data_IF_504820664235
#
_entry.id   IF_504820664235
#
_cell.length_a   1.000
_cell.length_b   1.000
_cell.length_c   1.000
_cell.angle_alpha   90.00
_cell.angle_beta   90.00
_cell.angle_gamma   90.00
#
_symmetry.space_group_name_H-M   'P 1'
#
loop_
_entity.id
_entity.type
_entity.pdbx_description
1 polymer ?
#
# COMPACT_ATOMS: atom_id res chain seq x y z
N UNK A 1 20.95 -38.28 58.96
CA UNK A 1 20.23 -37.30 57.88
C UNK A 1 20.78 -36.37 56.93
N UNK A 2 22.49 -36.31 57.31
CA UNK A 2 23.38 -35.66 55.84
C UNK A 2 23.14 -36.37 54.68
N UNK A 3 23.44 -37.58 54.73
CA UNK A 3 23.58 -38.50 53.66
C UNK A 3 22.30 -38.34 52.72
N UNK A 4 21.40 -38.40 53.42
CA UNK A 4 19.87 -38.39 52.36
C UNK A 4 19.60 -36.92 51.42
N UNK A 5 20.49 -35.98 52.19
CA UNK A 5 20.37 -34.57 51.49
C UNK A 5 21.21 -34.25 50.48
N UNK A 6 22.38 -34.75 50.58
CA UNK A 6 23.55 -35.25 49.49
C UNK A 6 22.55 -35.70 48.38
N UNK A 7 22.26 -36.63 48.01
CA UNK A 7 21.94 -37.56 47.10
C UNK A 7 20.21 -36.72 46.45
N UNK A 8 19.78 -36.42 47.50
CA UNK A 8 18.57 -35.08 46.64
C UNK A 8 19.21 -34.30 45.85
N UNK A 9 20.07 -33.54 46.88
CA UNK A 9 20.87 -32.27 45.64
C UNK A 9 21.80 -32.81 44.27
N UNK A 10 21.87 -34.24 44.07
CA UNK A 10 22.33 -35.06 42.93
C UNK A 10 20.98 -34.95 42.36
N UNK A 11 20.43 -35.61 42.87
CA UNK A 11 19.26 -35.62 42.07
C UNK A 11 18.57 -34.48 41.38
N UNK A 12 18.30 -33.28 41.58
CA UNK A 12 17.68 -32.02 41.56
C UNK A 12 19.08 -31.72 40.19
N UNK A 13 20.38 -31.98 40.80
CA UNK A 13 21.40 -30.92 39.45
C UNK A 13 21.52 -32.30 37.99
N UNK A 14 20.69 -33.17 37.90
CA UNK A 14 20.85 -34.33 37.37
C UNK A 14 19.49 -33.59 35.80
N UNK A 15 18.75 -33.04 36.90
CA UNK A 15 16.91 -32.54 35.69
C UNK A 15 17.40 -30.95 34.93
N UNK A 16 18.79 -30.81 35.32
CA UNK A 16 18.75 -29.45 34.56
C UNK A 16 19.54 -29.79 33.04
N UNK A 17 19.80 -30.99 32.97
CA UNK A 17 20.58 -31.41 31.21
C UNK A 17 19.19 -31.52 30.32
N UNK A 18 18.77 -30.11 29.99
CA UNK A 18 17.81 -30.28 29.34
C UNK A 18 18.54 -29.60 27.70
N UNK A 19 18.91 -30.88 26.97
CA UNK A 19 19.06 -30.58 25.47
C UNK A 19 18.37 -29.82 25.18
N UNK A 20 18.46 -28.73 24.62
CA UNK A 20 18.00 -27.98 23.87
C UNK A 20 19.03 -28.07 22.43
N UNK A 21 18.11 -29.18 21.91
CA UNK A 21 18.03 -29.70 20.20
C UNK A 21 18.09 -28.32 19.35
N UNK A 22 19.10 -27.71 19.01
CA UNK A 22 19.14 -26.83 17.89
C UNK A 22 18.15 -27.96 16.41
N UNK A 23 16.91 -27.20 16.34
CA UNK A 23 16.20 -27.78 15.21
C UNK A 23 16.70 -26.95 14.20
N UNK A 24 18.00 -27.37 13.38
CA UNK A 24 18.09 -27.12 11.97
C UNK A 24 16.89 -26.85 11.32
N UNK A 25 15.91 -25.93 11.14
CA UNK A 25 15.55 -25.53 10.04
C UNK A 25 16.21 -25.20 8.67
N UNK A 26 16.44 -26.58 7.88
CA UNK A 26 16.83 -26.43 6.51
C UNK A 26 15.87 -25.92 5.46
N UNK A 27 16.13 -24.51 5.40
CA UNK A 27 14.74 -23.76 4.53
C UNK A 27 15.74 -23.56 3.36
N UNK A 28 15.68 -24.79 2.59
CA UNK A 28 16.22 -25.36 1.45
C UNK A 28 15.14 -24.80 0.40
N UNK A 29 13.98 -24.41 0.45
CA UNK A 29 13.07 -23.93 -0.06
C UNK A 29 13.24 -22.27 -0.38
N UNK A 30 13.41 -21.44 0.70
CA UNK A 30 13.14 -20.00 0.87
C UNK A 30 14.50 -19.40 0.26
N UNK A 31 15.40 -20.13 -0.59
CA UNK A 31 16.71 -19.23 -1.21
C UNK A 31 16.21 -18.98 -2.61
N UNK A 32 15.12 -19.11 -2.91
CA UNK A 32 15.16 -18.73 -4.00
C UNK A 32 14.37 -17.67 -4.56
N UNK A 33 14.77 -16.82 -5.28
CA UNK A 33 14.22 -15.29 -5.88
C UNK A 33 13.28 -15.49 -6.26
N UNK A 34 11.99 -15.42 -6.11
CA UNK A 34 10.60 -15.26 -6.18
C UNK A 34 10.36 -14.01 -7.01
N UNK A 35 9.64 -14.20 -8.31
CA UNK A 35 9.13 -13.00 -8.78
C UNK A 35 7.91 -12.26 -8.19
N UNK A 36 8.09 -11.21 -8.10
CA UNK A 36 6.79 -10.80 -7.02
C UNK A 36 6.07 -9.16 -8.17
N UNK A 37 4.36 -9.77 -8.62
CA UNK A 37 3.97 -9.00 -9.59
C UNK A 37 2.57 -8.54 -8.67
N UNK A 38 2.52 -6.87 -9.21
CA UNK A 38 1.63 -6.11 -8.34
C UNK A 38 1.00 -4.99 -9.72
N UNK A 39 -0.25 -5.24 -9.74
CA UNK A 39 -0.38 -3.81 -10.60
C UNK A 39 -2.36 -4.40 -10.53
N UNK A 40 -2.96 -3.22 -10.97
CA UNK A 40 -4.37 -3.28 -11.10
C UNK A 40 -4.94 -2.91 -12.10
N UNK A 41 -5.94 -3.25 -13.21
CA UNK A 41 -6.46 -3.11 -14.39
C UNK A 41 -7.58 -2.45 -13.70
N UNK A 42 -8.21 -1.12 -14.13
CA UNK A 42 -9.25 -0.94 -14.15
C UNK A 42 -9.85 0.01 -15.74
N UNK A 43 -11.28 0.54 -15.09
CA UNK A 43 -12.25 1.13 -16.46
C UNK A 43 -12.19 2.62 -16.23
N UNK A 44 -11.52 3.09 -15.43
CA UNK A 44 -10.57 4.38 -15.23
C UNK A 44 -10.03 5.06 -16.55
N UNK A 45 -9.87 6.30 -17.14
CA UNK A 45 -9.36 7.04 -18.03
C UNK A 45 -7.72 7.59 -17.55
N UNK A 46 -7.07 6.50 -16.63
CA UNK A 46 -6.04 6.95 -15.92
C UNK A 46 -4.52 5.96 -16.69
N UNK A 47 -3.67 6.12 -16.37
CA UNK A 47 -1.81 5.23 -16.63
C UNK A 47 -2.78 3.65 -15.36
N UNK A 48 -2.20 2.97 -16.32
CA UNK A 48 -2.55 1.81 -15.53
C UNK A 48 -0.76 1.52 -15.27
N UNK A 49 -0.58 0.78 -14.06
CA UNK A 49 0.74 0.07 -13.85
C UNK A 49 0.61 -0.97 -13.46
N UNK A 50 2.09 -1.97 -14.17
CA UNK A 50 2.53 -3.26 -13.34
C UNK A 50 3.82 -2.92 -12.78
N UNK A 51 4.11 -3.36 -11.37
CA UNK A 51 5.48 -3.04 -10.78
C UNK A 51 6.25 -4.68 -10.64
N UNK A 52 7.15 -5.10 -11.31
CA UNK A 52 7.89 -6.16 -11.25
C UNK A 52 9.22 -6.13 -10.49
N UNK A 53 8.92 -7.10 -9.53
CA UNK A 53 10.39 -7.07 -8.59
C UNK A 53 10.55 -8.43 -8.16
N UNK A 54 11.52 -9.09 -6.88
CA UNK A 54 11.88 -9.90 -7.17
C UNK A 54 12.47 -10.01 -5.61
N UNK A 55 12.16 -10.76 -4.72
CA UNK A 55 12.74 -11.37 -2.95
C UNK A 55 14.48 -11.46 -3.26
N UNK A 56 14.91 -11.07 -2.46
CA UNK A 56 15.97 -11.03 -2.11
C UNK A 56 17.05 -12.22 -0.83
N UNK A 57 17.36 -13.04 -1.47
CA UNK A 57 18.04 -13.92 -0.63
C UNK A 57 19.01 -13.67 0.42
N UNK A 58 19.70 -12.51 0.22
CA UNK A 58 20.30 -11.88 1.44
C UNK A 58 19.72 -11.96 2.89
N UNK A 59 20.28 -12.27 4.02
CA UNK A 59 19.46 -12.38 5.33
C UNK A 59 20.03 -10.40 5.86
N UNK A 60 18.64 -10.05 6.09
CA UNK A 60 18.58 -9.05 6.78
C UNK A 60 20.26 -8.13 7.92
N UNK A 61 20.37 -6.72 6.78
CA UNK A 61 21.19 -6.19 6.93
C UNK A 61 20.69 -5.41 8.29
N UNK A 62 21.35 -5.15 9.70
CA UNK A 62 20.89 -4.47 10.75
C UNK A 62 20.27 -3.25 10.40
N UNK A 63 19.23 -3.12 11.13
CA UNK A 63 18.66 -1.70 10.38
C UNK A 63 19.36 -0.74 10.96
N UNK A 64 19.87 0.05 10.34
CA UNK A 64 20.73 1.65 10.36
C UNK A 64 19.66 2.71 10.63
N UNK A 65 19.64 3.40 11.64
CA UNK A 65 18.90 4.22 12.29
C UNK A 65 19.95 5.51 11.81
N UNK A 66 19.77 6.29 10.75
CA UNK A 66 20.48 7.27 10.60
C UNK A 66 19.31 8.71 11.32
N UNK A 67 20.15 8.88 12.41
CA UNK A 67 19.59 9.44 13.39
C UNK A 67 19.46 11.45 12.57
N UNK A 68 20.66 11.58 11.97
CA UNK A 68 20.84 13.07 11.58
C UNK A 68 20.09 13.04 10.58
N UNK A 69 19.45 12.12 9.25
CA UNK A 69 18.37 12.30 8.58
C UNK A 69 17.05 12.35 8.49
N UNK A 70 16.43 11.19 9.60
CA UNK A 70 15.23 10.50 9.88
C UNK A 70 15.03 10.23 8.60
N UNK A 71 16.02 9.57 7.80
CA UNK A 71 15.72 8.54 6.64
C UNK A 71 16.12 6.97 7.00
N UNK A 72 14.52 6.54 6.87
CA UNK A 72 14.87 5.21 7.34
C UNK A 72 14.95 4.69 6.28
N UNK A 73 16.81 4.09 5.87
CA UNK A 73 17.14 3.54 4.71
C UNK A 73 16.05 1.71 5.30
N UNK A 74 15.51 1.27 4.32
CA UNK A 74 15.05 -0.04 4.72
C UNK A 74 16.01 -0.95 3.26
N UNK A 75 17.07 -1.50 3.80
CA UNK A 75 18.42 -1.80 2.81
C UNK A 75 17.70 -2.85 1.68
N UNK A 76 16.19 -3.54 2.41
CA UNK A 76 15.77 -5.04 2.17
C UNK A 76 14.66 -4.94 0.66
N UNK A 77 14.80 -3.83 0.04
CA UNK A 77 13.46 -3.54 -0.75
C UNK A 77 13.51 -4.78 -1.99
N UNK A 78 12.73 -4.96 -2.16
CA UNK A 78 12.60 -6.08 -3.81
C UNK A 78 13.26 -5.28 -5.10
N UNK A 79 13.98 -6.32 -5.57
CA UNK A 79 15.31 -5.53 -6.31
C UNK A 79 13.89 -5.62 -7.61
N UNK A 80 13.91 -4.21 -8.41
CA UNK A 80 13.34 -3.92 -9.52
C UNK A 80 13.96 -5.10 -10.74
N UNK A 81 13.06 -5.59 -11.32
CA UNK A 81 12.90 -6.96 -12.71
C UNK A 81 12.69 -5.73 -13.12
N UNK A 82 13.69 -5.21 -14.25
CA UNK A 82 13.59 -4.48 -15.85
C UNK A 82 14.66 -5.14 -16.84
N UNK A 83 13.65 -4.70 -17.51
CA UNK A 83 13.88 -5.16 -19.17
C UNK A 83 12.97 -6.82 -19.44
N UNK A 84 11.50 -6.58 -18.84
CA UNK A 84 10.87 -7.38 -19.02
C UNK A 84 9.77 -6.85 -20.48
N UNK A 85 9.38 -7.77 -21.22
CA UNK A 85 8.21 -7.22 -22.19
C UNK A 85 6.52 -7.98 -21.01
N UNK A 86 6.02 -6.66 -20.94
CA UNK A 86 4.90 -6.75 -20.17
C UNK A 86 3.14 -6.59 -21.18
N UNK A 87 2.46 -7.87 -21.54
CA UNK A 87 1.06 -7.54 -22.48
C UNK A 87 0.13 -7.92 -21.20
N UNK A 88 -0.99 -6.98 -21.32
CA UNK A 88 -2.15 -7.04 -21.91
C UNK A 88 -3.31 -7.73 -22.52
N UNK A 89 -4.14 -8.84 -22.42
CA UNK A 89 -4.74 -9.33 -23.49
C UNK A 89 -6.13 -9.59 -22.57
N UNK A 90 -7.18 -8.57 -24.23
CA UNK A 90 -8.51 -8.84 -23.89
C UNK A 90 -8.99 -10.64 -24.48
N UNK A 91 -9.68 -11.07 -23.44
CA UNK A 91 -9.89 -12.52 -24.25
C UNK A 91 -10.93 -12.46 -25.43
N UNK A 92 -12.01 -11.48 -25.27
CA UNK A 92 -13.33 -11.66 -26.16
C UNK A 92 -13.36 -11.13 -27.03
N UNK A 93 -11.99 -10.10 -27.81
CA UNK A 93 -11.47 -8.88 -28.43
C UNK A 93 -10.52 -9.47 -29.31
N UNK A 94 -9.79 -10.29 -28.38
CA UNK A 94 -8.14 -10.31 -28.99
C UNK A 94 -7.09 -9.42 -28.96
N UNK A 95 -7.53 -8.49 -28.45
CA UNK A 95 -7.10 -7.42 -28.25
C UNK A 95 -5.85 -7.23 -27.37
N UNK A 96 -4.64 -6.55 -27.23
CA UNK A 96 -3.53 -6.85 -27.14
C UNK A 96 -2.63 -5.89 -26.94
N UNK A 97 -1.89 -4.84 -25.77
CA UNK A 97 -1.77 -4.09 -25.06
C UNK A 97 -0.33 -4.07 -24.54
N UNK A 98 0.77 -3.33 -25.10
CA UNK A 98 2.09 -3.49 -24.47
C UNK A 98 2.39 -2.44 -23.55
N UNK A 99 2.78 -2.61 -22.25
CA UNK A 99 3.04 -1.89 -20.91
C UNK A 99 4.80 -1.56 -21.06
N UNK A 100 5.21 -0.04 -21.17
CA UNK A 100 6.32 0.65 -21.53
C UNK A 100 6.96 0.57 -20.32
N UNK A 101 7.90 -0.06 -19.81
CA UNK A 101 8.84 0.44 -18.96
C UNK A 101 9.45 1.91 -19.04
N UNK A 102 9.03 2.73 -17.73
CA UNK A 102 9.24 4.26 -17.73
C UNK A 102 10.46 4.31 -16.34
N UNK A 103 10.05 3.62 -14.87
CA UNK A 103 11.20 3.34 -14.24
C UNK A 103 11.52 1.60 -13.61
N UNK A 104 12.67 1.70 -13.26
CA UNK A 104 13.19 0.79 -13.16
C UNK A 104 12.52 -0.14 -12.37
N UNK A 105 11.90 -1.59 -12.71
CA UNK A 105 10.41 -2.46 -12.44
C UNK A 105 9.29 -1.43 -12.53
N UNK A 106 8.99 -0.69 -13.17
CA UNK A 106 7.18 0.06 -12.99
C UNK A 106 7.46 0.40 -14.66
N UNK A 107 5.87 -0.45 -15.19
CA UNK A 107 5.35 -0.90 -16.31
C UNK A 107 4.12 -0.05 -16.40
N UNK A 108 4.02 1.21 -17.50
CA UNK A 108 3.15 1.85 -17.43
C UNK A 108 2.44 1.60 -18.99
N UNK A 109 0.91 1.34 -19.09
CA UNK A 109 0.22 1.25 -20.41
C UNK A 109 -0.17 2.77 -20.22
N UNK A 110 0.04 4.03 -20.70
CA UNK A 110 -0.43 5.27 -21.22
C UNK A 110 -1.25 5.02 -22.26
N UNK A 111 -2.51 6.06 -22.60
CA UNK A 111 -3.29 6.38 -23.68
C UNK A 111 -4.05 5.73 -24.30
N UNK A 112 -4.22 4.32 -22.79
CA UNK A 112 -5.12 2.80 -23.06
C UNK A 112 -6.57 3.36 -22.81
N UNK A 113 -7.40 2.67 -23.81
CA UNK A 113 -8.93 3.13 -23.80
C UNK A 113 -9.44 2.61 -22.53
N UNK A 114 -10.25 3.31 -21.41
CA UNK A 114 -10.62 2.06 -20.24
C UNK A 114 -11.08 0.35 -20.78
N UNK A 115 -10.54 -0.13 -20.10
CA UNK A 115 -11.24 -2.06 -20.37
C UNK A 115 -12.19 -1.63 -19.80
N UNK A 116 -13.22 -2.56 -20.64
CA UNK A 116 -14.68 -2.68 -20.25
C UNK A 116 -15.29 -3.60 -19.04
N UNK A 117 -15.64 -3.40 -17.98
CA UNK A 117 -16.77 -4.04 -17.40
C UNK A 117 -17.33 -5.29 -18.14
N UNK A 118 -17.50 -6.13 -17.59
CA UNK A 118 -17.72 -7.81 -18.30
C UNK A 118 -16.45 -8.25 -19.51
N UNK A 119 -15.81 -7.68 -19.77
CA UNK A 119 -15.12 -8.89 -20.75
C UNK A 119 -13.66 -9.12 -19.47
N UNK A 120 -12.56 -10.18 -20.27
CA UNK A 120 -11.78 -10.91 -19.13
C UNK A 120 -10.24 -10.54 -19.76
N UNK A 121 -9.99 -10.57 -18.73
CA UNK A 121 -8.37 -10.13 -19.27
C UNK A 121 -7.36 -10.93 -18.37
N UNK A 122 -6.28 -10.63 -19.36
CA UNK A 122 -5.16 -12.11 -18.66
C UNK A 122 -3.68 -10.95 -19.10
N UNK A 123 -2.38 -10.84 -17.94
CA UNK A 123 -1.36 -10.19 -17.89
C UNK A 123 -0.63 -11.75 -18.35
N UNK A 124 0.59 -11.39 -19.21
CA UNK A 124 1.63 -12.09 -19.73
C UNK A 124 2.87 -10.92 -19.31
N UNK A 125 4.25 -11.93 -18.98
CA UNK A 125 5.33 -11.41 -18.86
C UNK A 125 6.30 -12.09 -19.12
N UNK A 126 7.17 -11.83 -19.94
CA UNK A 126 8.60 -12.29 -20.58
C UNK A 126 9.78 -11.60 -19.95
N UNK A 127 9.91 -12.16 -18.96
CA UNK A 127 11.42 -11.89 -18.31
C UNK A 127 12.21 -13.17 -17.78
N UNK A 128 13.74 -12.98 -18.37
CA UNK A 128 14.91 -14.12 -17.99
C UNK A 128 14.76 -15.59 -18.25
N UNK A 129 14.19 -15.06 -19.68
CA UNK A 129 13.55 -16.61 -20.34
C UNK A 129 12.28 -17.30 -19.66
N UNK A 130 11.88 -16.34 -19.14
CA UNK A 130 10.40 -17.65 -18.53
C UNK A 130 9.04 -16.22 -18.93
N UNK A 131 8.00 -17.21 -18.82
CA UNK A 131 6.71 -16.56 -19.32
C UNK A 131 5.39 -16.85 -17.87
N UNK A 132 5.75 -15.98 -17.92
CA UNK A 132 4.40 -15.80 -16.37
C UNK A 132 3.10 -15.25 -17.06
N UNK A 133 2.14 -15.92 -17.01
CA UNK A 133 0.70 -15.46 -16.70
C UNK A 133 -0.29 -15.33 -15.59
N UNK A 134 -1.12 -14.53 -16.04
CA UNK A 134 -2.19 -14.48 -14.79
C UNK A 134 -3.26 -15.26 -14.76
N UNK A 135 -4.08 -16.04 -13.81
CA UNK A 135 -5.19 -16.20 -13.88
C UNK A 135 -6.41 -15.29 -14.78
N UNK A 136 -7.08 -15.35 -16.12
CA UNK A 136 -7.74 -14.59 -16.54
C UNK A 136 -8.97 -14.57 -15.53
N UNK A 137 -8.97 -13.03 -15.65
CA UNK A 137 -10.11 -12.22 -15.00
C UNK A 137 -11.31 -11.44 -15.47
N UNK A 138 -12.39 -12.08 -15.24
CA UNK A 138 -13.43 -10.70 -15.61
C UNK A 138 -13.88 -9.47 -15.14
N UNK A 139 -13.84 -8.39 -15.83
CA UNK A 139 -14.07 -7.28 -15.00
C UNK A 139 -15.26 -6.49 -14.30
N UNK A 140 -15.49 -7.14 -12.87
CA UNK A 140 -16.96 -6.99 -12.58
C UNK A 140 -17.89 -5.93 -12.75
N UNK A 141 -19.24 -5.68 -12.87
CA UNK A 141 -19.74 -4.81 -14.07
C UNK A 141 -20.45 -3.70 -12.69
N UNK A 142 -20.78 -3.72 -11.88
CA UNK A 142 -21.03 -3.15 -10.66
C UNK A 142 -20.00 -2.57 -9.34
N UNK A 143 -20.65 -1.37 -8.69
CA UNK A 143 -19.95 -0.74 -8.20
C UNK A 143 -20.96 -0.19 -6.70
N UNK A 144 -20.37 -0.11 -5.57
CA UNK A 144 -21.26 0.91 -4.49
C UNK A 144 -21.37 2.42 -4.97
N UNK A 145 -22.17 2.45 -4.07
CA UNK A 145 -22.06 4.39 -3.90
C UNK A 145 -21.79 4.93 -2.34
N UNK A 146 -20.17 5.79 -2.64
CA UNK A 146 -19.73 6.08 -1.58
C UNK A 146 -20.25 7.51 -0.70
N UNK A 147 -20.41 7.47 0.23
CA UNK A 147 -20.76 8.97 0.57
C UNK A 147 -19.72 8.99 1.52
N UNK A 148 -18.26 10.07 1.24
CA UNK A 148 -17.86 10.39 2.27
C UNK A 148 -17.60 11.46 3.00
N UNK A 149 -17.22 11.07 4.38
CA UNK A 149 -17.09 12.14 5.54
C UNK A 149 -15.95 11.40 6.34
N UNK A 150 -15.42 13.22 7.30
CA UNK A 150 -13.82 13.36 7.86
C UNK A 150 -14.61 13.50 9.34
N UNK A 151 -13.87 12.79 10.56
CA UNK A 151 -14.03 12.97 11.93
C UNK A 151 -12.39 13.30 12.16
N UNK A 152 -12.31 14.01 12.89
CA UNK A 152 -11.29 14.23 13.76
C UNK A 152 -11.42 14.01 15.40
N UNK A 153 -10.19 13.17 15.68
CA UNK A 153 -10.39 12.43 16.88
C UNK A 153 -8.83 12.59 17.37
N UNK A 154 -8.59 12.76 19.21
CA UNK A 154 -7.14 12.32 19.48
C UNK A 154 -7.33 10.93 20.19
N UNK A 155 -5.89 10.53 20.01
CA UNK A 155 -5.83 8.87 19.97
C UNK A 155 -4.45 8.78 21.14
N UNK A 156 -4.54 7.71 21.20
CA UNK A 156 -2.93 7.63 22.37
C UNK A 156 -2.41 6.34 21.68
N UNK A 157 -1.27 7.00 20.66
CA UNK A 157 -0.18 6.58 20.21
C UNK A 157 0.76 5.97 21.26
N UNK A 158 1.47 4.77 21.14
CA UNK A 158 3.01 4.36 21.86
C UNK A 158 3.93 5.95 22.34
N UNK A 159 4.26 6.98 21.15
CA UNK A 159 5.14 7.56 21.46
C UNK A 159 4.07 8.83 21.06
N UNK A 160 2.73 8.79 21.32
CA UNK A 160 1.90 10.28 21.25
C UNK A 160 1.16 10.29 22.18
N UNK A 161 0.92 10.15 22.97
CA UNK A 161 -0.36 10.05 23.88
C UNK A 161 -1.34 10.62 23.66
N UNK A 162 -1.58 12.05 23.38
CA UNK A 162 -2.40 12.88 22.98
C UNK A 162 -2.31 13.17 20.69
N UNK A 163 -2.23 12.11 20.26
CA UNK A 163 -2.01 12.23 18.89
C UNK A 163 -3.35 12.78 18.01
N UNK A 164 -3.20 13.59 17.47
CA UNK A 164 -4.12 13.91 16.44
C UNK A 164 -4.14 13.07 15.68
N UNK A 165 -5.95 13.02 15.05
CA UNK A 165 -5.76 11.73 13.97
C UNK A 165 -6.77 12.89 13.41
N UNK A 166 -6.98 12.06 11.89
CA UNK A 166 -7.90 11.85 10.98
C UNK A 166 -8.61 10.79 10.57
N UNK A 167 -9.91 10.41 10.69
CA UNK A 167 -10.61 9.09 10.22
C UNK A 167 -11.28 9.16 8.88
N UNK A 168 -11.02 9.18 7.97
CA UNK A 168 -11.82 8.90 6.54
C UNK A 168 -12.95 7.74 6.67
N UNK A 169 -14.30 8.40 6.42
CA UNK A 169 -15.29 7.10 6.74
C UNK A 169 -16.07 7.01 5.37
N UNK A 170 -16.66 6.02 4.56
CA UNK A 170 -17.39 5.73 3.89
C UNK A 170 -18.64 5.50 3.96
N UNK A 171 -20.22 5.95 4.24
CA UNK A 171 -21.53 5.42 4.11
C UNK A 171 -21.63 4.98 2.83
N UNK A 172 -21.11 3.67 2.33
CA UNK A 172 -21.44 2.95 0.86
C UNK A 172 -23.21 2.02 1.15
N UNK A 173 -23.45 2.55 0.11
CA UNK A 173 -24.64 1.94 -0.73
C UNK A 173 -24.47 1.10 -1.58
N UNK A 174 -24.51 -0.33 -0.69
CA UNK A 174 -24.27 -1.39 -1.41
C UNK A 174 -25.12 -1.47 -2.73
N UNK A 175 -24.24 -2.48 -3.98
CA UNK A 175 -24.99 -2.69 -5.36
C UNK A 175 -26.49 -3.12 -5.23
N UNK A 176 -27.29 -3.01 -5.69
CA UNK A 176 -29.03 -3.71 -5.32
C UNK A 176 -28.70 -5.01 -5.74
N UNK A 177 -28.26 -5.63 -5.55
CA UNK A 177 -28.04 -7.35 -5.96
C UNK A 177 -28.08 -8.57 -4.91
N UNK A 178 -28.30 -9.12 -4.73
CA UNK A 178 -28.19 -10.04 -3.92
C UNK A 178 -26.62 -10.93 -3.98
N UNK A 179 -25.56 -11.10 -3.08
CA UNK A 179 -24.49 -11.61 -3.79
C UNK A 179 -23.56 -11.07 -4.94
N UNK A 180 -22.41 -11.88 -5.20
CA UNK A 180 -21.80 -11.59 -6.59
C UNK A 180 -20.86 -10.42 -6.23
N UNK A 181 -20.83 -10.04 -5.54
CA UNK A 181 -20.02 -8.41 -5.66
C UNK A 181 -18.68 -8.34 -4.30
N UNK A 182 -17.85 -7.80 -4.55
CA UNK A 182 -16.82 -7.94 -3.76
C UNK A 182 -16.56 -6.54 -3.77
N UNK A 183 -16.01 -5.62 -2.53
CA UNK A 183 -15.79 -4.42 -2.73
C UNK A 183 -14.22 -4.42 -2.12
N UNK A 184 -13.36 -3.71 -2.02
CA UNK A 184 -12.19 -2.86 -1.91
C UNK A 184 -11.99 -1.39 -1.90
N UNK A 185 -11.29 -0.31 -0.88
CA UNK A 185 -10.83 0.34 -1.24
C UNK A 185 -9.65 0.94 -1.10
N UNK A 186 -8.87 1.87 -1.65
CA UNK A 186 -7.60 2.61 -1.70
C UNK A 186 -7.81 3.83 -1.10
N UNK A 187 -6.90 4.60 -0.31
CA UNK A 187 -6.81 6.14 -0.35
C UNK A 187 -5.65 6.25 -0.69
N UNK A 188 -5.52 7.28 -1.13
CA UNK A 188 -4.29 7.86 -1.53
C UNK A 188 -5.27 9.32 -1.13
N UNK A 189 -3.86 10.19 -0.52
CA UNK A 189 -4.02 11.78 -0.15
C UNK A 189 -3.13 12.29 -1.06
N UNK A 190 -3.81 13.88 -1.55
CA UNK A 190 -2.98 14.57 -2.28
C UNK A 190 -3.26 15.89 -1.55
N UNK A 191 -1.83 16.67 -1.11
CA UNK A 191 -1.83 17.98 -0.59
C UNK A 191 -1.01 19.04 -0.58
N UNK A 192 -0.93 20.10 -0.99
CA UNK A 192 -0.28 20.76 -1.42
C UNK A 192 0.58 21.10 -0.16
N UNK A 193 1.96 21.39 -0.45
CA UNK A 193 3.09 21.37 0.73
C UNK A 193 3.75 23.12 0.78
N UNK A 194 3.77 23.70 1.88
CA UNK A 194 4.70 25.26 1.96
C UNK A 194 5.79 25.09 1.82
N UNK A 195 6.66 25.13 1.07
CA UNK A 195 7.90 25.46 1.08
C UNK A 195 8.31 26.79 1.38
N UNK A 196 9.42 26.90 2.25
CA UNK A 196 10.30 28.07 2.71
C UNK A 196 10.62 28.76 2.50
N UNK A 197 9.89 30.27 1.71
CA UNK A 197 10.17 31.31 1.14
C UNK A 197 11.37 32.09 2.02
N UNK A 198 12.76 32.22 1.00
CA UNK A 198 13.45 33.71 2.15
C UNK A 198 13.45 34.73 0.79
N UNK A 199 12.51 35.93 1.81
CA UNK A 199 12.46 36.97 1.23
C UNK A 199 13.98 37.23 0.71
N UNK A 200 14.03 37.83 -0.52
CA UNK A 200 15.25 38.75 -0.98
C UNK A 200 14.77 39.41 -2.18
N UNK A 201 15.20 40.68 -2.66
CA UNK A 201 14.75 41.22 -3.43
C UNK A 201 15.11 40.86 -5.27
N UNK A 202 16.05 39.76 -5.29
CA UNK A 202 16.32 38.48 -5.94
C UNK A 202 15.77 37.00 -6.61
N UNK A 203 14.98 36.54 -4.82
CA UNK A 203 14.35 35.78 -5.14
C UNK A 203 13.32 35.45 -5.48
N UNK A 204 12.59 34.53 -6.47
CA UNK A 204 11.25 34.00 -6.60
C UNK A 204 10.68 33.48 -5.70
N UNK A 205 9.40 33.40 -5.43
CA UNK A 205 8.60 32.22 -4.93
C UNK A 205 9.00 30.68 -5.22
N UNK A 206 9.31 29.59 -4.20
CA UNK A 206 9.29 28.29 -4.61
C UNK A 206 7.81 27.86 -5.64
N UNK A 207 8.41 26.88 -6.35
CA UNK A 207 7.13 26.33 -7.09
C UNK A 207 6.22 26.03 -5.97
N UNK A 208 4.80 25.70 -6.46
CA UNK A 208 4.24 25.04 -5.95
C UNK A 208 4.46 23.29 -5.54
N UNK A 209 4.34 22.63 -4.70
CA UNK A 209 4.48 21.44 -3.97
C UNK A 209 3.41 20.78 -3.69
N UNK A 210 2.94 19.79 -5.12
CA UNK A 210 2.04 19.12 -4.68
C UNK A 210 2.93 17.67 -4.60
N UNK A 211 2.05 17.20 -3.35
CA UNK A 211 2.53 15.76 -2.80
C UNK A 211 1.09 14.36 -3.12
N UNK A 212 2.04 13.63 -3.27
CA UNK A 212 0.70 12.32 -2.97
C UNK A 212 1.15 11.17 -2.39
N UNK A 213 0.36 10.65 -1.54
CA UNK A 213 0.98 9.65 -0.90
C UNK A 213 -0.13 8.13 -0.38
N UNK A 214 -0.08 7.32 -0.36
CA UNK A 214 -0.95 6.33 0.11
C UNK A 214 -1.34 6.60 2.11
N UNK A 215 -2.38 6.63 2.12
CA UNK A 215 -2.74 6.97 3.41
C UNK A 215 -3.93 5.63 4.18
N UNK A 216 -2.86 5.21 5.19
CA UNK A 216 -3.45 4.17 5.58
C UNK A 216 -2.51 2.83 4.89
N UNK A 217 -1.64 2.66 4.31
CA UNK A 217 -1.47 1.25 3.45
C UNK A 217 -1.53 -0.37 3.98
N UNK A 218 -1.72 -0.03 5.61
CA UNK A 218 -1.79 -1.35 6.05
C UNK A 218 -3.35 -1.77 6.22
N UNK A 219 -4.40 -0.55 6.08
CA UNK A 219 -5.50 -0.57 6.21
C UNK A 219 -6.34 -1.28 5.02
N UNK A 220 -6.93 -2.48 4.87
CA UNK A 220 -7.61 -3.09 3.79
C UNK A 220 -8.71 -3.33 4.64
N UNK A 221 -9.52 -2.68 3.39
CA UNK A 221 -11.21 -2.93 4.20
C UNK A 221 -11.62 -3.62 2.80
N UNK A 222 -12.86 -4.45 3.08
CA UNK A 222 -13.14 -5.50 2.21
C UNK A 222 -14.76 -5.18 2.63
N UNK A 223 -15.67 -5.49 1.82
CA UNK A 223 -16.92 -6.15 1.75
C UNK A 223 -17.14 -7.38 1.13
N UNK A 224 -17.62 -8.10 1.65
CA UNK A 224 -17.68 -9.23 1.03
C UNK A 224 -19.69 -9.62 0.77
N UNK A 225 -20.09 -9.31 -0.60
CA UNK A 225 -21.39 -9.00 -0.73
C UNK A 225 -22.37 -10.53 -0.63
N UNK A 226 -21.77 -11.80 -0.79
CA UNK A 226 -22.10 -13.30 -0.77
C UNK A 226 -22.74 -13.26 0.90
N UNK A 227 -22.17 -12.69 2.31
CA UNK A 227 -23.05 -12.63 3.79
C UNK A 227 -23.89 -11.58 3.16
N UNK A 228 -24.09 -10.62 2.81
CA UNK A 228 -24.82 -9.80 3.04
C UNK A 228 -26.23 -9.89 2.23
N UNK A 229 -27.12 -9.99 3.11
CA UNK A 229 -28.79 -10.76 2.74
C UNK A 229 -29.48 -9.56 2.60
N UNK A 230 -29.40 -8.17 2.37
CA UNK A 230 -29.77 -7.51 2.30
C UNK A 230 -29.28 -5.92 0.48
N UNK A 231 -29.77 -6.20 -0.30
CA UNK A 231 -29.71 -5.57 -2.01
C UNK A 231 -29.67 -4.03 -1.07
N UNK A 232 -28.92 -3.39 -1.70
CA UNK A 232 -29.16 -1.64 -1.51
C UNK A 232 -28.90 -1.41 -0.11
N UNK A 233 -28.06 -1.92 0.84
CA UNK A 233 -27.93 -1.77 2.09
C UNK A 233 -27.00 -0.77 2.44
N UNK A 234 -27.07 0.06 3.27
CA UNK A 234 -25.99 1.50 3.99
C UNK A 234 -25.12 0.40 4.80
N UNK A 235 -23.67 0.12 4.60
CA UNK A 235 -22.65 0.09 5.26
C UNK A 235 -21.94 1.48 5.72
N UNK A 236 -21.10 1.55 6.86
CA UNK A 236 -20.00 2.27 7.47
C UNK A 236 -18.78 1.90 7.17
N UNK A 237 -18.39 2.40 6.67
CA UNK A 237 -16.54 1.67 6.10
C UNK A 237 -15.69 2.50 6.80
N UNK A 238 -14.22 2.45 7.65
CA UNK A 238 -13.51 3.30 8.12
C UNK A 238 -12.52 3.08 6.50
N UNK A 239 -12.12 3.82 6.60
CA UNK A 239 -11.30 3.67 4.95
C UNK A 239 -9.70 4.11 5.38
N UNK A 240 -9.76 4.87 6.44
CA UNK A 240 -8.31 5.27 6.41
C UNK A 240 -8.41 6.22 7.34
N UNK A 241 -7.17 6.01 8.31
CA UNK A 241 -6.69 6.87 9.27
C UNK A 241 -5.42 7.32 9.24
N UNK A 242 -5.00 8.84 9.44
CA UNK A 242 -3.89 9.36 9.63
C UNK A 242 -3.44 10.35 10.96
N UNK A 243 -2.63 10.42 10.91
CA UNK A 243 -1.84 11.60 11.93
C UNK A 243 -2.30 13.36 11.15
N UNK A 244 -2.52 13.94 11.93
CA UNK A 244 -2.62 15.37 11.52
C UNK A 244 -1.33 16.08 11.69
N UNK A 245 -0.92 17.03 10.82
CA UNK A 245 0.32 17.58 10.80
C UNK A 245 0.26 18.75 9.95
N UNK A 246 1.76 19.14 9.68
CA UNK A 246 1.46 20.43 8.93
C UNK A 246 1.05 20.33 7.15
N UNK A 247 1.16 19.44 6.63
CA UNK A 247 -0.11 19.41 5.52
C UNK A 247 -1.59 19.44 5.63
N UNK A 248 -1.97 19.23 6.50
CA UNK A 248 -3.42 20.22 6.70
C UNK A 248 -3.52 21.53 7.09
N UNK A 249 -2.53 22.37 6.90
CA UNK A 249 -2.55 24.02 6.78
C UNK A 249 -2.92 24.63 5.62
N UNK A 250 -3.37 23.90 4.22
CA UNK A 250 -4.06 24.15 3.05
C UNK A 250 -5.38 22.92 3.08
N UNK A 251 -5.11 23.10 2.14
CA UNK A 251 -5.81 22.00 1.19
C UNK A 251 -5.45 20.96 1.00
N UNK A 252 -6.46 19.49 1.47
CA UNK A 252 -5.62 17.83 1.55
C UNK A 252 -6.98 17.47 0.98
N UNK A 253 -6.61 16.70 0.02
CA UNK A 253 -7.72 15.83 -0.50
C UNK A 253 -7.42 14.38 0.03
N UNK A 254 -8.35 13.51 -0.13
CA UNK A 254 -8.70 11.64 0.04
C UNK A 254 -9.50 11.96 -1.48
N UNK A 255 -8.57 10.55 -2.08
CA UNK A 255 -8.78 9.92 -3.24
C UNK A 255 -9.54 8.83 -2.82
N UNK A 256 -10.66 8.77 -2.51
CA UNK A 256 -10.90 7.39 -2.29
C UNK A 256 -11.63 6.63 -3.56
N UNK A 257 -10.73 5.47 -4.08
CA UNK A 257 -10.96 4.76 -5.24
C UNK A 257 -11.34 3.45 -4.58
N UNK A 258 -13.04 3.22 -4.78
CA UNK A 258 -13.78 1.96 -4.36
C UNK A 258 -13.25 1.19 -5.74
N UNK A 259 -12.83 -0.28 -5.85
CA UNK A 259 -13.21 -1.36 -6.74
C UNK A 259 -14.04 -2.14 -6.19
N UNK A 260 -14.13 -2.43 -7.41
CA UNK A 260 -15.38 -3.78 -7.52
C UNK A 260 -14.63 -4.76 -8.53
N UNK A 261 -14.29 -5.95 -7.31
CA UNK A 261 -12.84 -6.68 -7.82
C UNK A 261 -13.83 -8.12 -7.59
N UNK A 262 -13.02 -8.98 -8.17
CA UNK A 262 -13.67 -10.57 -8.56
C UNK A 262 -13.62 -11.00 -6.73
N UNK A 263 -14.05 -12.13 -6.97
CA UNK A 263 -13.80 -13.46 -5.38
C UNK A 263 -12.33 -13.89 -5.21
N UNK A 264 -12.13 -14.24 -6.07
CA UNK A 264 -10.64 -14.59 -6.02
C UNK A 264 -9.25 -13.46 -5.06
N UNK A 265 -9.46 -12.21 -6.38
CA UNK A 265 -8.98 -11.02 -5.54
C UNK A 265 -9.35 -10.44 -4.45
N UNK A 266 -10.59 -10.88 -4.10
CA UNK A 266 -11.23 -10.56 -2.68
C UNK A 266 -10.74 -11.62 -1.66
N UNK A 267 -10.38 -12.69 -1.93
CA UNK A 267 -10.01 -14.50 -1.07
C UNK A 267 -8.19 -13.61 -0.80
N UNK A 268 -7.70 -13.37 -1.92
CA UNK A 268 -6.21 -12.87 -2.16
C UNK A 268 -6.42 -11.80 -0.83
N UNK A 269 -6.67 -10.76 -0.89
CA UNK A 269 -6.28 -9.37 -0.04
C UNK A 269 -7.08 -9.61 1.36
N UNK A 270 -8.15 -10.77 1.49
CA UNK A 270 -8.75 -11.14 3.16
C UNK A 270 -7.31 -11.91 3.52
N UNK A 271 -6.30 -12.94 2.78
CA UNK A 271 -5.52 -13.46 3.49
C UNK A 271 -4.18 -12.41 3.72
N UNK A 272 -4.01 -11.35 2.77
CA UNK A 272 -2.96 -10.24 2.94
C UNK A 272 -3.11 -9.41 4.27
N UNK A 273 -4.76 -9.15 4.53
CA UNK A 273 -5.24 -8.49 5.35
C UNK A 273 -5.07 -9.19 7.02
N UNK A 274 -5.24 -10.38 7.15
CA UNK A 274 -4.75 -11.44 8.30
C UNK A 274 -3.50 -11.36 8.84
N UNK A 275 -2.38 -11.47 7.17
CA UNK A 275 -1.08 -11.30 7.57
C UNK A 275 -0.71 -9.63 8.07
N UNK A 276 -1.09 -8.84 7.73
CA UNK A 276 -0.91 -7.56 8.41
C UNK A 276 -1.32 -7.64 9.83
N UNK A 277 -2.31 -7.86 10.08
CA UNK A 277 -2.72 -7.58 11.31
C UNK A 277 -2.46 -8.80 12.68
N UNK A 278 -1.71 -9.99 12.16
CA UNK A 278 -1.41 -10.77 12.90
C UNK A 278 0.50 -10.66 12.84
N UNK A 279 1.05 -9.47 13.06
CA UNK A 279 1.98 -9.30 13.53
C UNK A 279 2.43 -9.02 14.54
N UNK A 280 3.30 -9.79 15.55
CA UNK A 280 4.02 -9.79 16.73
C UNK A 280 3.58 -10.54 18.15
N UNK A 281 3.14 -11.72 17.79
CA UNK A 281 3.06 -12.61 18.75
C UNK A 281 3.96 -13.57 18.71
N UNK A 282 4.62 -14.11 20.20
CA UNK A 282 5.95 -15.27 19.95
C UNK A 282 5.28 -16.43 19.32
N UNK A 283 3.74 -16.57 19.72
CA UNK A 283 3.09 -17.50 19.08
C UNK A 283 2.52 -17.55 17.73
N UNK A 284 2.96 -16.75 16.88
CA UNK A 284 2.52 -16.80 15.87
C UNK A 284 3.75 -17.62 14.75
N UNK A 285 2.85 -18.30 13.76
CA UNK A 285 3.53 -19.27 12.93
C UNK A 285 4.01 -18.21 11.70
N UNK A 286 5.16 -18.12 11.27
CA UNK A 286 5.50 -17.32 10.49
C UNK A 286 4.47 -17.84 9.05
N UNK A 287 4.05 -17.15 8.63
CA UNK A 287 2.92 -17.24 7.78
C UNK A 287 3.34 -17.68 6.66
N UNK A 288 2.95 -18.85 5.78
CA UNK A 288 3.01 -19.27 4.42
C UNK A 288 2.95 -18.25 3.33
N UNK A 289 3.79 -18.25 2.59
CA UNK A 289 3.78 -16.94 0.90
C UNK A 289 1.96 -16.65 1.14
N UNK A 290 1.91 -15.98 0.83
CA UNK A 290 0.57 -15.85 -0.06
C UNK A 290 0.70 -15.91 -1.37
N UNK A 291 0.08 -16.83 -2.24
CA UNK A 291 0.34 -17.40 -3.50
C UNK A 291 -0.95 -16.23 -4.41
N UNK A 292 -0.83 -15.34 -5.76
CA UNK A 292 -1.72 -14.68 -6.27
C UNK A 292 -1.69 -15.53 -6.86
N UNK A 293 -1.97 -14.73 -8.45
CA UNK A 293 -2.69 -15.57 -9.74
C UNK A 293 -1.68 -15.36 -10.61
N UNK A 294 -0.35 -15.37 -10.46
CA UNK A 294 0.21 -15.55 -11.51
C UNK A 294 1.12 -16.99 -11.39
N UNK A 295 0.99 -17.29 -12.45
CA UNK A 295 1.95 -18.48 -12.39
C UNK A 295 2.97 -18.76 -13.49
N UNK A 296 4.36 -19.23 -13.60
CA UNK A 296 5.24 -19.61 -14.61
C UNK A 296 4.57 -20.60 -15.85
N UNK A 297 4.57 -20.43 -16.93
CA UNK A 297 4.05 -21.31 -17.62
C UNK A 297 4.76 -22.61 -18.02
N UNK A 298 6.10 -22.37 -17.56
CA UNK A 298 7.14 -24.05 -17.87
C UNK A 298 7.04 -24.93 -16.83
N UNK A 299 6.76 -24.22 -15.10
CA UNK A 299 6.96 -24.33 -14.19
C UNK A 299 5.70 -24.22 -12.97
N UNK A 300 4.59 -24.49 -13.50
CA UNK A 300 3.39 -23.84 -12.40
C UNK A 300 3.75 -24.44 -10.66
N UNK A 301 4.49 -25.34 -10.30
CA UNK A 301 4.95 -25.26 -8.71
C UNK A 301 5.76 -24.14 -8.54
N UNK A 302 6.69 -23.52 -9.26
CA UNK A 302 7.13 -22.20 -9.33
C UNK A 302 6.56 -20.78 -8.34
N UNK A 303 6.29 -20.76 -7.15
CA UNK A 303 5.51 -19.99 -6.20
C UNK A 303 5.69 -18.09 -6.94
N UNK A 304 5.13 -17.61 -7.99
CA UNK A 304 5.12 -16.48 -7.74
C UNK A 304 4.18 -15.56 -6.59
N UNK A 305 4.71 -14.37 -6.53
CA UNK A 305 4.19 -13.32 -5.09
C UNK A 305 3.26 -12.44 -5.68
N UNK A 306 2.59 -11.69 -4.87
CA UNK A 306 1.97 -10.41 -5.47
C UNK A 306 0.56 -10.58 -6.34
N UNK A 307 -0.29 -10.10 -6.98
CA UNK A 307 -1.39 -10.32 -7.75
C UNK A 307 -1.55 -9.10 -8.56
N UNK A 308 -2.23 -9.38 -9.42
CA UNK A 308 -2.48 -8.65 -11.02
C UNK A 308 -4.21 -9.03 -10.86
N UNK A 309 -4.67 -7.70 -10.56
CA UNK A 309 -6.22 -7.28 -10.16
C UNK A 309 -6.70 -6.76 -11.73
N UNK A 310 -7.90 -7.16 -11.79
CA UNK A 310 -9.07 -6.83 -12.66
C UNK A 310 -10.30 -6.04 -11.80
N UNK A 311 -10.68 -4.89 -11.62
CA UNK A 311 -11.70 -4.33 -11.25
C UNK A 311 -11.92 -2.90 -11.93
N UNK A 312 -13.82 -3.14 -11.63
CA UNK A 312 -14.43 -2.07 -11.97
C UNK A 312 -14.03 -0.73 -10.63
N UNK A 313 -13.09 0.66 -11.53
CA UNK A 313 -13.39 1.40 -10.65
C UNK A 313 -14.25 3.50 -9.95
N UNK A 314 -14.60 3.30 -9.24
CA UNK A 314 -15.06 4.71 -8.91
C UNK A 314 -13.80 5.58 -7.89
N UNK A 315 -13.73 6.24 -8.09
CA UNK A 315 -13.39 7.62 -7.55
C UNK A 315 -14.22 8.48 -7.27
N UNK A 316 -14.05 8.96 -5.86
CA UNK A 316 -15.07 9.53 -5.06
C UNK A 316 -13.76 10.50 -4.09
N UNK A 317 -13.73 11.67 -3.62
CA UNK A 317 -13.42 12.80 -3.28
C UNK A 317 -13.92 13.51 -1.81
N UNK A 318 -13.04 13.84 -0.65
CA UNK A 318 -13.42 14.73 -0.12
C UNK A 318 -12.20 15.41 0.78
N UNK A 319 -11.97 16.29 0.80
CA UNK A 319 -10.85 17.54 0.77
C UNK A 319 -11.41 18.15 2.90
N UNK A 320 -10.10 18.54 3.16
CA UNK A 320 -10.21 19.68 4.68
C UNK A 320 -9.20 20.62 4.24
N UNK A 321 -9.71 21.50 4.92
CA UNK A 321 -9.03 22.97 5.01
C UNK A 321 -8.57 23.03 6.19
N UNK A 322 -7.97 24.76 6.25
CA UNK A 322 -7.14 24.47 7.91
C UNK A 322 -8.31 24.54 8.81
N UNK A 323 -9.28 25.52 8.19
CA UNK A 323 -10.64 26.10 8.97
C UNK A 323 -11.17 24.53 9.78
N UNK A 324 -10.83 23.50 9.09
CA UNK A 324 -11.65 22.00 9.89
C UNK A 324 -11.09 21.47 10.40
N UNK A 325 -9.47 21.52 10.52
CA UNK A 325 -8.69 20.91 11.92
C UNK A 325 -8.74 21.70 12.89
N UNK A 326 -9.63 21.00 13.99
CA UNK A 326 -9.59 21.96 15.33
C UNK A 326 -8.28 21.63 16.31
N UNK A 327 -7.19 21.03 15.48
CA UNK A 327 -6.11 21.53 16.61
C UNK A 327 -5.01 22.29 16.04
N UNK A 328 -4.35 23.03 16.33
CA UNK A 328 -2.86 23.60 16.32
C UNK A 328 -1.93 22.83 15.55
N UNK A 329 -1.55 23.81 14.32
CA UNK A 329 -0.64 22.90 13.64
C UNK A 329 0.49 23.64 13.69
N UNK A 330 1.67 23.45 13.92
CA UNK A 330 2.86 24.01 13.57
C UNK A 330 3.58 24.21 11.71
N UNK A 331 3.60 25.27 11.90
CA UNK A 331 4.33 25.76 9.91
C UNK A 331 5.95 25.86 10.39
N UNK A 332 6.10 24.30 10.75
CA UNK A 332 7.38 23.71 10.44
C UNK A 332 8.41 24.59 9.53
N UNK A 333 7.80 24.66 8.43
CA UNK A 333 8.64 25.39 7.00
C UNK A 333 8.09 26.99 6.98
N UNK A 334 7.65 27.44 8.12
CA UNK A 334 7.47 29.21 7.88
C UNK A 334 8.86 29.47 7.94
N UNK A 335 9.10 31.30 7.28
CA UNK A 335 10.34 31.81 7.21
C UNK A 335 10.67 32.60 8.66
N UNK A 336 11.77 32.16 8.78
CA UNK A 336 12.47 32.78 10.71
C UNK A 336 13.14 33.53 10.38
N UNK A 337 13.36 35.17 10.61
CA UNK A 337 14.53 35.56 9.92
C UNK A 337 16.32 35.20 11.31
N UNK A 338 16.86 35.24 10.35
CA UNK A 338 18.12 35.06 10.84
C UNK A 338 18.52 33.32 10.65
N UNK A 339 17.54 32.45 10.91
CA UNK A 339 17.68 31.17 10.50
C UNK A 339 18.14 30.90 9.08
N UNK A 340 19.35 29.88 8.86
CA UNK A 340 19.93 29.53 7.71
C UNK A 340 19.20 28.56 7.31
N UNK A 341 19.21 28.79 5.65
CA UNK A 341 18.58 27.25 5.19
C UNK A 341 19.05 26.04 5.90
N UNK A 342 20.02 25.79 5.92
CA UNK A 342 20.68 24.71 6.87
C UNK A 342 20.34 23.77 8.25
N UNK A 343 19.18 24.97 8.36
CA UNK A 343 18.20 24.87 9.69
C UNK A 343 17.04 24.52 9.67
N UNK A 344 16.61 24.32 8.38
CA UNK A 344 15.33 23.56 8.20
C UNK A 344 15.50 22.45 7.38
N UNK A 345 14.48 21.92 7.87
CA UNK A 345 14.01 20.53 6.98
C UNK A 345 14.66 20.10 5.69
N UNK A 346 15.20 19.32 5.48
CA UNK A 346 14.92 19.30 3.66
C UNK A 346 13.53 19.12 2.45
N UNK A 347 12.31 18.79 3.18
CA UNK A 347 11.59 18.93 2.97
C UNK A 347 10.95 20.17 2.81
N UNK A 348 11.22 21.26 3.97
CA UNK A 348 10.87 22.65 3.51
C UNK A 348 11.71 23.83 2.63
N UNK A 349 12.88 22.71 1.90
CA UNK A 349 13.95 23.45 0.79
C UNK A 349 13.23 23.34 -0.47
N UNK A 350 12.59 21.79 -1.01
CA UNK A 350 12.81 21.51 -2.27
C UNK A 350 11.46 20.05 -2.16
N UNK A 351 10.54 20.42 -3.18
CA UNK A 351 9.60 19.81 -3.47
C UNK A 351 9.76 17.97 -3.65
N UNK A 352 11.33 17.97 -4.39
CA UNK A 352 11.72 16.78 -4.62
C UNK A 352 12.59 15.99 -3.94
N UNK A 353 12.33 16.33 -2.77
CA UNK A 353 12.47 15.00 -1.31
C UNK A 353 11.31 13.91 -1.67
N UNK A 354 10.17 14.64 -1.68
CA UNK A 354 9.09 13.57 -1.80
C UNK A 354 9.25 13.04 -3.05
N UNK A 355 8.86 11.78 -2.64
CA UNK A 355 9.01 11.18 -3.72
C UNK A 355 7.75 11.23 -5.37
N UNK A 356 6.93 11.31 -4.67
CA UNK A 356 5.52 11.46 -5.48
C UNK A 356 4.86 12.62 -5.58
N UNK A 357 5.67 14.30 -5.92
CA UNK A 357 5.48 15.10 -5.81
C UNK A 357 5.57 15.74 -7.00
N UNK A 358 4.89 17.02 -7.59
CA UNK A 358 4.44 17.47 -9.01
C UNK A 358 4.37 18.94 -8.57
N UNK A 359 4.79 20.16 -9.25
CA UNK A 359 4.68 21.47 -9.42
C UNK A 359 3.86 22.07 -10.38
N UNK A 360 3.19 20.49 -10.70
CA UNK A 360 1.86 20.69 -11.60
C UNK A 360 0.31 20.68 -10.56
N UNK A 361 -0.67 21.46 -10.52
CA UNK A 361 -1.50 21.25 -9.63
C UNK A 361 -2.58 20.27 -10.72
N UNK A 362 -3.43 19.31 -9.81
CA UNK A 362 -4.44 18.45 -10.36
C UNK A 362 -5.48 19.37 -11.15
N UNK A 363 -6.08 19.08 -11.68
CA UNK A 363 -7.17 19.76 -12.91
C UNK A 363 -8.63 19.79 -11.91
N UNK A 364 -8.70 18.47 -11.25
CA UNK A 364 -9.55 18.50 -10.44
C UNK A 364 -9.05 19.42 -8.86
N UNK A 365 -8.28 19.91 -8.75
CA UNK A 365 -8.25 20.44 -7.16
C UNK A 365 -8.99 21.26 -6.84
N UNK A 366 -10.10 22.26 -7.53
CA UNK A 366 -11.03 23.08 -7.07
C UNK A 366 -12.38 22.80 -7.18
N UNK A 367 -12.18 21.33 -7.62
CA UNK A 367 -13.56 20.48 -8.24
C UNK A 367 -14.29 20.33 -6.85
N UNK A 368 -15.76 20.84 -6.39
CA UNK A 368 -16.30 20.52 -5.20
C UNK A 368 -16.86 19.08 -5.56
#
# INVERSE_FOLDING_TARGET
MTKFRIHLLWLMLALFNSCVEKIDFKLDRLDRERLIVSGTLTDLSETQFVYLSQTTSNARKPFIADEQRNIFTINDLPRPVQGARVMLHCKETGDSWEYQETKAGTYELSGFRPSRPGLEYELEIWTQEKVYRSQPQRMPEVVGNDKLSFSFERARLENNPEAALIAIASEVTLPNQKGGYYLRWAVEEIYFWDLTFFPNPFNTPPPPCYVTEISDAERITLVNGDLLNRPGAVSRQILAKRLVDQSFLSRHYFNVKQLSITKDAHDYWRKVRQLVNNTGSVFDIPPAPIRGNMYNVDDPEEVVLGYFEVAKAKITRIYTTRADVPFFLEEVCEYVPGKRATEYKPTCLSCNVFPNSTSQQPEWWFDQ
#
